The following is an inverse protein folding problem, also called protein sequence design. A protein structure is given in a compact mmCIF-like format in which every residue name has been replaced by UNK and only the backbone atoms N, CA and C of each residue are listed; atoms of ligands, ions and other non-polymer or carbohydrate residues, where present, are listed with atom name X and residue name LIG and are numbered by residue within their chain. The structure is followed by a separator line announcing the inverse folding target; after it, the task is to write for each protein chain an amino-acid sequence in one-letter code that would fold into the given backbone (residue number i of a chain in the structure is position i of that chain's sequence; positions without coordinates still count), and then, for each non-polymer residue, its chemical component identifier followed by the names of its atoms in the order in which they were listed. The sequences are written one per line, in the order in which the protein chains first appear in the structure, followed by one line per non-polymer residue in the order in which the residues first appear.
data_IF_166749075229
#
_entry.id   IF_166749075229
#
_cell.length_a   1.000
_cell.length_b   1.000
_cell.length_c   1.000
_cell.angle_alpha   90.00
_cell.angle_beta   90.00
_cell.angle_gamma   90.00
#
_symmetry.space_group_name_H-M   'P 1'
#
loop_
_entity.id
_entity.type
_entity.pdbx_description
1 polymer ?
#
# COMPACT_ATOMS: atom_id res chain seq x y z
N UNK A 1 -7.25 46.50 16.48
CA UNK A 1 -7.63 45.15 17.11
C UNK A 1 -8.63 44.60 16.74
N UNK A 2 -8.00 43.33 15.78
CA UNK A 2 -9.21 42.28 14.84
C UNK A 2 -8.19 40.92 14.48
N UNK A 3 -7.07 41.12 14.19
CA UNK A 3 -6.50 39.89 13.22
C UNK A 3 -6.52 38.70 14.46
N UNK A 4 -6.89 38.74 15.55
CA UNK A 4 -6.71 37.21 16.48
C UNK A 4 -8.27 36.62 15.78
N UNK A 5 -9.01 37.19 15.45
CA UNK A 5 -10.28 36.21 15.30
C UNK A 5 -10.19 35.52 14.39
N UNK A 6 -9.59 36.10 13.33
CA UNK A 6 -9.94 35.38 11.89
C UNK A 6 -8.80 34.19 11.86
N UNK A 7 -7.25 34.84 13.02
CA UNK A 7 -6.46 33.24 13.14
C UNK A 7 -6.87 32.41 13.54
N UNK A 8 -8.07 32.35 14.45
CA UNK A 8 -8.36 30.92 15.74
C UNK A 8 -9.24 30.39 14.76
N UNK A 9 -10.55 31.50 14.11
CA UNK A 9 -11.33 30.23 13.25
C UNK A 9 -10.72 29.76 12.06
N UNK A 10 -9.86 29.85 11.58
CA UNK A 10 -8.48 29.27 10.84
C UNK A 10 -8.14 27.87 11.03
N UNK A 11 -7.37 27.98 12.55
CA UNK A 11 -7.08 26.82 13.35
C UNK A 11 -7.91 26.36 13.60
N UNK A 12 -9.24 26.03 14.09
CA UNK A 12 -10.51 25.37 14.61
C UNK A 12 -11.00 24.76 13.47
N UNK A 13 -10.97 25.59 12.39
CA UNK A 13 -11.44 24.95 10.94
C UNK A 13 -10.63 23.78 10.39
N UNK A 14 -9.22 24.27 10.12
CA UNK A 14 -8.28 23.38 9.86
C UNK A 14 -8.38 21.95 10.91
N UNK A 15 -8.04 22.21 12.45
CA UNK A 15 -7.96 20.76 13.25
C UNK A 15 -9.47 20.19 13.00
N UNK A 16 -10.92 20.55 12.17
CA UNK A 16 -11.55 19.73 12.74
C UNK A 16 -11.88 19.28 11.45
N UNK A 17 -11.27 19.86 10.04
CA UNK A 17 -11.18 19.07 8.99
C UNK A 17 -10.22 18.09 9.18
N UNK A 18 -8.82 18.40 9.71
CA UNK A 18 -8.17 17.19 9.77
C UNK A 18 -8.54 15.77 10.12
N UNK A 19 -9.12 16.22 11.61
CA UNK A 19 -9.62 15.11 12.18
C UNK A 19 -10.88 14.36 11.67
N UNK A 20 -11.87 15.18 11.12
CA UNK A 20 -12.84 14.44 10.44
C UNK A 20 -12.24 13.56 8.67
N UNK A 21 -11.34 13.87 8.47
CA UNK A 21 -10.60 13.34 7.35
C UNK A 21 -10.24 11.99 7.92
N UNK A 22 -9.43 12.03 9.43
CA UNK A 22 -8.20 11.07 9.32
C UNK A 22 -9.41 10.05 10.33
N UNK A 23 -10.53 10.36 10.92
CA UNK A 23 -11.66 9.57 11.45
C UNK A 23 -12.12 8.79 10.20
N UNK A 24 -12.23 9.41 9.16
CA UNK A 24 -13.29 8.98 8.15
C UNK A 24 -12.50 7.86 7.56
N UNK A 25 -11.44 7.98 7.06
CA UNK A 25 -10.27 7.08 6.43
C UNK A 25 -10.08 5.59 7.65
N UNK A 26 -9.66 5.80 8.70
CA UNK A 26 -9.83 5.28 9.80
C UNK A 26 -11.30 3.91 9.54
N UNK A 27 -11.81 5.16 9.76
CA UNK A 27 -13.31 3.94 9.73
C UNK A 27 -13.38 3.09 8.47
N UNK A 28 -13.31 3.26 7.35
CA UNK A 28 -12.56 2.82 5.94
C UNK A 28 -12.12 1.38 5.67
N UNK A 29 -10.50 1.45 6.70
CA UNK A 29 -9.77 0.90 6.24
C UNK A 29 -10.05 -0.16 7.76
N UNK A 30 -11.03 0.28 8.86
CA UNK A 30 -11.31 -0.80 9.47
C UNK A 30 -12.73 -2.16 9.55
N UNK A 31 -13.18 -1.50 8.57
CA UNK A 31 -13.82 -2.82 7.44
C UNK A 31 -13.11 -3.41 6.23
N UNK A 32 -11.97 -2.98 6.08
CA UNK A 32 -11.33 -3.34 4.68
C UNK A 32 -10.64 -4.68 4.99
N UNK A 33 -11.26 -6.09 4.86
CA UNK A 33 -10.35 -7.36 4.77
C UNK A 33 -9.70 -7.56 4.17
N UNK A 34 -8.71 -8.16 4.60
CA UNK A 34 -7.39 -9.25 3.63
C UNK A 34 -6.32 -8.02 3.40
N UNK A 35 -6.50 -6.43 4.05
CA UNK A 35 -5.72 -5.45 3.88
C UNK A 35 -3.86 -5.86 4.14
N UNK A 36 -2.92 -5.37 3.77
CA UNK A 36 -1.91 -5.46 4.25
C UNK A 36 -1.34 -3.86 5.05
N UNK A 37 -1.09 -3.91 5.93
CA UNK A 37 -0.65 -2.97 7.16
C UNK A 37 1.12 -3.19 7.19
N UNK A 38 1.95 -2.10 6.74
CA UNK A 38 3.50 -1.99 7.22
C UNK A 38 3.76 -1.26 7.90
N UNK A 39 4.43 -0.79 8.71
CA UNK A 39 5.07 -0.12 9.50
C UNK A 39 6.32 0.21 8.95
N UNK A 40 7.02 1.69 7.82
CA UNK A 40 8.29 1.78 7.73
C UNK A 40 9.17 2.19 9.18
N UNK A 41 9.66 1.47 9.72
CA UNK A 41 10.65 1.86 10.87
C UNK A 41 11.80 2.88 10.44
N UNK A 42 11.96 3.23 9.45
CA UNK A 42 13.06 4.67 9.27
C UNK A 42 12.02 5.75 9.34
N UNK A 43 10.57 5.99 8.84
CA UNK A 43 9.90 6.92 8.92
C UNK A 43 8.93 7.35 10.31
N UNK A 44 8.48 5.87 10.71
CA UNK A 44 7.42 5.79 11.48
C UNK A 44 6.05 5.96 10.59
N UNK A 45 5.98 5.67 9.44
CA UNK A 45 5.00 5.83 8.61
C UNK A 45 4.40 4.67 8.46
N UNK A 46 3.05 4.29 8.52
CA UNK A 46 2.30 3.02 7.97
C UNK A 46 1.71 3.31 7.16
N UNK A 47 1.62 2.44 6.09
CA UNK A 47 1.23 2.15 5.18
C UNK A 47 -0.14 0.71 5.11
N UNK A 48 -1.03 1.35 4.23
CA UNK A 48 -2.04 0.72 3.91
C UNK A 48 -2.57 0.02 2.26
N UNK A 49 -2.51 -1.49 2.11
CA UNK A 49 -2.53 -1.64 0.74
C UNK A 49 -3.04 -2.65 0.86
N UNK A 50 -4.09 -2.42 -0.54
CA UNK A 50 -4.61 -3.42 -1.04
C UNK A 50 -6.04 -3.99 -0.36
N UNK A 51 -6.36 -4.82 -0.19
CA UNK A 51 -7.36 -5.53 0.30
C UNK A 51 -9.14 -5.73 -0.19
N UNK A 52 -9.68 -6.07 0.38
CA UNK A 52 -11.40 -5.91 -0.13
C UNK A 52 -12.45 -5.45 0.92
N UNK A 53 -13.09 -4.57 -0.01
CA UNK A 53 -14.36 -3.37 0.33
C UNK A 53 -15.01 -4.38 0.31
N UNK A 54 -16.01 -4.13 1.17
CA UNK A 54 -17.44 -5.03 1.79
C UNK A 54 -17.35 -6.79 0.79
N UNK A 55 -16.50 -7.70 0.90
CA UNK A 55 -16.00 -8.97 0.33
C UNK A 55 -16.18 -9.37 -1.06
N UNK A 56 -16.53 -8.11 -1.91
CA UNK A 56 -16.98 -7.97 -3.24
C UNK A 56 -15.70 -6.54 -4.12
N UNK A 57 -15.09 -6.18 -3.37
CA UNK A 57 -14.24 -5.51 -4.36
C UNK A 57 -12.73 -5.45 -3.81
N UNK A 58 -11.95 -6.32 -4.77
CA UNK A 58 -10.13 -6.28 -4.36
C UNK A 58 -9.93 -4.61 -4.66
N UNK A 59 -9.25 -4.05 -4.14
CA UNK A 59 -8.18 -2.97 -4.27
C UNK A 59 -6.97 -3.09 -4.60
N UNK A 60 -6.33 -2.13 -5.22
CA UNK A 60 -4.84 -1.78 -5.29
C UNK A 60 -4.49 -0.09 -4.32
N UNK A 61 -5.65 -0.04 -3.43
CA UNK A 61 -5.52 1.12 -3.00
C UNK A 61 -4.20 1.19 -1.82
N UNK A 62 -3.72 2.29 -1.88
CA UNK A 62 -2.60 2.46 -1.38
C UNK A 62 -2.51 4.07 -0.16
N UNK A 63 -2.95 3.62 1.03
CA UNK A 63 -2.95 4.82 1.97
C UNK A 63 -1.55 5.32 3.01
N UNK A 64 -1.56 6.04 3.39
CA UNK A 64 -0.51 6.01 4.28
C UNK A 64 -0.64 7.16 5.56
N UNK A 65 -0.24 6.57 6.58
CA UNK A 65 -0.32 7.53 7.87
C UNK A 65 0.90 7.92 8.68
N UNK A 66 1.05 9.41 8.75
CA UNK A 66 2.63 9.74 9.30
C UNK A 66 2.27 11.07 10.45
N UNK A 67 3.00 10.97 11.31
CA UNK A 67 2.71 12.09 12.46
C UNK A 67 1.16 12.68 12.28
N UNK A 68 0.17 12.19 12.14
CA UNK A 68 -1.38 12.27 12.39
C UNK A 68 -2.01 12.61 11.17
N UNK A 69 -1.08 12.61 9.83
CA UNK A 69 -1.87 12.88 8.62
C UNK A 69 -1.95 11.79 7.94
N UNK A 70 -3.29 12.00 7.18
CA UNK A 70 -3.80 10.55 6.62
C UNK A 70 -3.56 11.41 5.20
N UNK A 71 -2.98 10.29 4.36
CA UNK A 71 -2.52 10.39 3.04
C UNK A 71 -3.60 9.47 1.94
N UNK A 72 -4.42 10.10 1.53
CA UNK A 72 -5.20 8.76 0.94
C UNK A 72 -5.19 8.84 -0.35
N UNK A 73 -5.54 7.31 -1.09
CA UNK A 73 -5.43 6.99 -2.25
C UNK A 73 -3.99 7.32 -3.18
N UNK A 74 -3.15 7.57 -2.88
CA UNK A 74 -1.55 7.96 -3.25
C UNK A 74 -1.26 7.43 -4.41
N UNK A 75 -1.35 8.30 -5.27
CA UNK A 75 -0.86 7.67 -6.36
C UNK A 75 -0.07 6.91 -6.80
N UNK A 76 0.57 6.06 -7.71
CA UNK A 76 1.71 5.06 -7.88
C UNK A 76 1.56 5.59 -9.28
N UNK A 77 3.34 5.40 -9.78
CA UNK A 77 3.96 5.61 -11.43
C UNK A 77 4.64 4.99 -11.25
N UNK A 78 4.77 4.25 -12.98
CA UNK A 78 5.77 3.47 -13.44
C UNK A 78 7.55 3.95 -13.02
N UNK A 79 8.53 2.76 -12.92
CA UNK A 79 9.24 3.68 -12.37
C UNK A 79 10.42 4.31 -14.07
N UNK A 80 11.15 5.33 -13.41
CA UNK A 80 11.84 5.69 -14.48
C UNK A 80 12.99 4.63 -14.88
N UNK A 81 13.39 4.97 -16.41
CA UNK A 81 14.58 3.82 -17.03
C UNK A 81 15.52 2.95 -16.15
N UNK A 82 15.81 4.04 -15.13
CA UNK A 82 17.18 2.75 -14.54
C UNK A 82 16.65 2.19 -13.40
N UNK A 83 15.10 1.83 -13.01
CA UNK A 83 14.76 0.60 -11.67
C UNK A 83 14.27 -0.55 -12.28
N UNK A 84 14.57 -0.82 -13.10
CA UNK A 84 14.27 -2.05 -14.05
C UNK A 84 13.33 -2.14 -15.20
N UNK A 85 13.37 -3.46 -15.71
CA UNK A 85 12.51 -3.56 -17.08
C UNK A 85 11.02 -3.30 -16.92
N UNK A 86 10.80 -2.20 -18.14
CA UNK A 86 9.77 -1.93 -18.29
C UNK A 86 8.45 -3.19 -18.77
N UNK A 87 8.26 -3.58 -17.86
CA UNK A 87 6.91 -4.46 -18.23
C UNK A 87 5.47 -3.39 -17.64
N UNK A 88 4.80 -3.59 -18.63
CA UNK A 88 3.77 -2.79 -18.14
C UNK A 88 2.93 -3.18 -16.73
N UNK A 89 3.38 -2.96 -15.76
CA UNK A 89 3.15 -3.50 -14.80
C UNK A 89 1.99 -2.01 -13.94
N UNK A 90 0.78 -2.80 -14.13
CA UNK A 90 -0.58 -2.47 -13.38
C UNK A 90 -0.27 -3.17 -12.18
N UNK A 91 -0.23 -2.12 -10.84
CA UNK A 91 -0.12 -3.01 -9.59
C UNK A 91 -1.58 -3.69 -9.53
N UNK A 92 -1.57 -4.77 -9.90
CA UNK A 92 -3.52 -5.87 -9.78
C UNK A 92 -3.73 -5.56 -8.34
N UNK A 93 -5.35 -5.51 -8.35
CA UNK A 93 -5.86 -5.37 -7.28
C UNK A 93 -6.03 -6.81 -6.41
N UNK A 94 -5.60 -6.56 -5.06
CA UNK A 94 -5.20 -7.88 -4.37
C UNK A 94 -5.80 -8.01 -3.14
N UNK A 95 -6.06 -9.19 -2.49
CA UNK A 95 -6.67 -9.04 -1.02
C UNK A 95 -5.95 -10.35 -1.06
N UNK A 96 -5.92 -10.81 0.49
CA UNK A 96 -4.93 -12.51 0.92
C UNK A 96 -3.55 -12.30 0.45
N UNK A 97 -2.71 -11.37 0.01
CA UNK A 97 -1.84 -11.49 0.08
C UNK A 97 -0.49 -11.08 1.26
N UNK A 98 0.60 -11.37 1.36
CA UNK A 98 1.26 -10.97 2.40
C UNK A 98 2.32 -9.63 1.81
N UNK A 99 2.92 -9.02 2.31
CA UNK A 99 3.99 -7.54 2.00
C UNK A 99 4.82 -7.55 3.04
N UNK A 100 5.79 -7.56 2.62
CA UNK A 100 7.58 -7.23 3.44
C UNK A 100 7.93 -5.50 2.86
N UNK A 101 7.80 -4.88 4.13
CA UNK A 101 9.24 -3.89 3.36
C UNK A 101 10.89 -4.51 3.52
N UNK A 102 11.45 -4.42 2.41
CA UNK A 102 12.73 -4.36 2.73
C UNK A 102 13.63 -3.08 2.04
N UNK A 103 14.61 -2.82 2.46
CA UNK A 103 15.12 -1.52 2.15
C UNK A 103 13.60 -0.33 2.06
N UNK A 104 13.99 0.78 0.82
CA UNK A 104 12.83 1.54 0.57
C UNK A 104 11.75 0.91 -0.37
N UNK A 105 11.82 -0.80 -0.56
CA UNK A 105 11.06 -1.03 -1.40
C UNK A 105 9.81 -2.19 -0.44
N UNK A 106 8.29 -2.02 -0.49
CA UNK A 106 7.58 -2.94 -0.15
C UNK A 106 7.00 -4.41 -1.00
N UNK A 107 7.32 -5.38 -1.11
CA UNK A 107 7.02 -6.59 -1.72
C UNK A 107 5.81 -6.67 -1.70
N UNK A 108 5.11 -7.35 -2.32
CA UNK A 108 4.07 -8.12 -2.37
C UNK A 108 4.01 -9.51 -2.66
N UNK A 109 3.36 -10.48 -1.74
CA UNK A 109 3.72 -12.18 -2.57
C UNK A 109 2.29 -12.57 -2.28
N UNK A 110 2.17 -13.32 -3.48
CA UNK A 110 0.86 -14.30 -3.29
C UNK A 110 -0.42 -13.00 -3.69
N UNK A 111 -1.32 -13.67 -2.67
CA UNK A 111 -2.96 -12.78 -2.61
C UNK A 111 -3.79 -13.58 -3.93
N UNK A 112 -4.99 -12.82 -4.20
CA UNK A 112 -5.88 -13.33 -4.94
C UNK A 112 -6.48 -11.88 -5.53
N UNK A 113 -7.27 -12.51 -7.15
CA UNK A 113 -8.17 -10.78 -7.97
C UNK A 113 -9.22 -11.38 -8.06
N UNK A 114 -10.32 -11.14 -7.45
CA UNK A 114 -11.66 -11.06 -7.42
C UNK A 114 -12.13 -10.17 -8.76
N UNK A 115 -11.69 -10.16 -10.12
CA UNK A 115 -12.68 -9.13 -10.81
C UNK A 115 -13.91 -9.60 -10.90
N UNK A 116 -14.75 -9.54 -12.11
CA UNK A 116 -16.20 -10.09 -12.82
C UNK A 116 -15.79 -11.30 -13.34
N UNK A 117 -14.92 -12.41 -12.79
CA UNK A 117 -14.78 -13.38 -13.68
C UNK A 117 -13.83 -14.81 -12.30
N UNK A 118 -13.15 -15.52 -13.21
CA UNK A 118 -12.42 -16.27 -12.02
C UNK A 118 -11.99 -15.98 -11.46
N UNK A 119 -11.46 -16.33 -9.86
CA UNK A 119 -9.90 -16.02 -8.96
C UNK A 119 -9.22 -16.02 -9.92
N UNK A 120 -8.11 -15.28 -10.04
CA UNK A 120 -6.76 -15.18 -10.26
C UNK A 120 -5.76 -15.01 -9.34
N UNK A 121 -4.70 -15.89 -9.41
CA UNK A 121 -3.85 -15.81 -8.18
C UNK A 121 -2.43 -14.88 -8.37
N UNK A 122 -1.74 -14.16 -7.45
CA UNK A 122 -0.43 -13.23 -8.07
C UNK A 122 0.37 -14.44 -7.73
N UNK A 123 1.39 -14.39 -8.83
CA UNK A 123 2.77 -15.50 -9.26
C UNK A 123 3.50 -15.04 -8.37
N UNK A 124 4.17 -16.11 -8.00
CA UNK A 124 5.89 -15.78 -7.03
C UNK A 124 6.91 -15.41 -7.85
N UNK A 125 6.66 -15.72 -9.63
CA UNK A 125 7.33 -15.64 -10.32
C UNK A 125 7.96 -14.43 -10.24
N UNK A 126 6.83 -13.56 -10.67
CA UNK A 126 7.13 -11.98 -10.68
C UNK A 126 6.62 -10.90 -9.46
N UNK A 127 7.33 -10.70 -8.92
CA UNK A 127 6.76 -9.94 -7.24
C UNK A 127 6.71 -8.58 -7.80
N UNK A 128 5.59 -8.12 -7.40
CA UNK A 128 5.27 -6.27 -7.22
C UNK A 128 5.72 -5.65 -5.94
N UNK A 129 6.50 -4.83 -6.28
CA UNK A 129 6.82 -3.55 -5.50
C UNK A 129 6.32 -2.64 -5.92
N UNK A 130 6.62 -2.02 -4.51
CA UNK A 130 6.12 -0.12 -4.20
C UNK A 130 7.81 0.34 -3.88
N UNK A 131 8.14 1.28 -4.45
CA UNK A 131 9.08 2.38 -4.13
C UNK A 131 8.80 3.44 -3.19
N UNK A 132 9.05 3.13 -1.83
CA UNK A 132 8.45 4.01 -0.78
C UNK A 132 9.34 5.16 -0.92
N UNK A 133 10.44 5.00 -1.16
CA UNK A 133 11.55 6.83 -0.94
C UNK A 133 10.95 7.61 -2.39
N UNK A 134 9.98 7.43 -3.38
CA UNK A 134 10.10 8.35 -4.21
C UNK A 134 7.89 9.19 -3.59
N UNK A 135 8.15 10.57 -4.21
CA UNK A 135 7.08 11.13 -4.09
C UNK A 135 6.13 11.68 -5.50
N UNK A 136 5.49 11.09 -6.27
CA UNK A 136 4.79 9.59 -5.84
C UNK A 136 5.59 8.44 -5.63
N UNK A 137 4.74 7.61 -4.84
CA UNK A 137 5.45 6.35 -4.59
C UNK A 137 5.90 5.70 -6.04
N UNK A 138 7.01 4.94 -6.58
CA UNK A 138 7.20 4.24 -7.78
C UNK A 138 6.61 2.88 -7.64
N UNK A 139 5.87 2.17 -8.64
CA UNK A 139 5.71 0.98 -8.68
C UNK A 139 6.41 0.13 -9.48
N UNK A 140 7.28 -1.12 -9.73
CA UNK A 140 7.68 -2.07 -10.69
C UNK A 140 7.93 -3.46 -9.98
N UNK A 141 8.16 -4.03 -10.55
CA UNK A 141 8.33 -5.93 -10.36
C UNK A 141 9.67 -6.49 -10.55
N UNK A 142 10.00 -7.88 -9.53
CA UNK A 142 11.20 -8.53 -9.67
C UNK A 142 10.45 -9.67 -9.79
N UNK A 143 11.69 -10.06 -11.32
CA UNK A 143 11.38 -11.55 -11.32
C UNK A 143 12.38 -12.55 -10.45
N UNK A 144 11.90 -13.40 -10.07
CA UNK A 144 12.42 -14.36 -9.10
C UNK A 144 13.07 -15.75 -10.06
N UNK A 145 14.17 -15.83 -9.86
CA UNK A 145 14.85 -17.23 -10.55
C UNK A 145 14.61 -18.44 -9.96
N UNK A 146 14.51 -19.53 -10.66
CA UNK A 146 14.40 -20.88 -10.07
C UNK A 146 13.09 -21.16 -9.88
N UNK A 147 12.95 -22.27 -9.15
CA UNK A 147 11.58 -23.31 -8.64
C UNK A 147 10.87 -22.25 -7.98
N UNK A 148 9.79 -21.44 -8.66
CA UNK A 148 9.15 -20.61 -6.99
C UNK A 148 7.84 -21.74 -7.57
N UNK A 149 6.55 -21.52 -5.41
CA UNK A 149 5.52 -21.73 -5.40
C UNK A 149 4.63 -21.57 -6.32
N UNK A 150 3.60 -22.55 -6.74
CA UNK A 150 2.05 -21.84 -7.52
C UNK A 150 1.60 -20.35 -6.61
N UNK A 151 0.77 -19.70 -7.50
CA UNK A 151 0.25 -18.85 -6.86
C UNK A 151 -0.55 -19.19 -6.09
N UNK A 152 -1.31 -18.44 -4.49
CA UNK A 152 -1.82 -18.87 -3.88
C UNK A 152 -2.09 -17.53 -2.90
N UNK A 153 -3.07 -17.03 -2.03
CA UNK A 153 -3.60 -16.62 -0.94
C UNK A 153 -3.32 -17.24 0.16
N UNK A 154 -3.90 -15.97 1.67
CA UNK A 154 -3.84 -16.74 3.03
C UNK A 154 -2.82 -17.88 3.27
N UNK A 155 -1.80 -17.33 2.44
CA UNK A 155 -0.39 -17.55 3.05
C UNK A 155 0.43 -16.92 3.90
N UNK A 156 1.33 -17.63 5.10
CA UNK A 156 2.32 -16.64 6.03
C UNK A 156 3.77 -16.21 5.07
N UNK A 157 4.29 -15.72 5.57
CA UNK A 157 5.74 -15.54 4.44
C UNK A 157 6.37 -14.28 5.87
N UNK A 158 7.65 -14.97 5.89
CA UNK A 158 8.59 -13.95 6.92
C UNK A 158 10.04 -13.94 6.26
N UNK A 159 10.03 -12.48 6.36
CA UNK A 159 11.50 -11.88 5.99
C UNK A 159 12.44 -12.45 7.14
N UNK A 160 13.51 -13.28 6.67
CA UNK A 160 15.12 -13.76 7.00
C UNK A 160 16.18 -12.97 6.67
N UNK A 161 17.02 -12.55 7.72
CA UNK A 161 18.48 -11.85 7.58
C UNK A 161 18.76 -13.35 7.47
N UNK A 162 19.44 -13.73 6.21
CA UNK A 162 20.66 -14.51 6.35
C UNK A 162 21.85 -14.10 7.12
N UNK A 163 22.57 -14.74 8.00
CA UNK A 163 23.54 -14.04 8.76
C UNK A 163 24.80 -14.34 7.62
N UNK A 164 25.12 -13.40 7.04
CA UNK A 164 26.45 -13.24 6.66
C UNK A 164 27.50 -12.79 7.15
#
# INVERSE_FOLDING_TARGET
MNANKNMCVLIYGYIYIHLICIIRQAITWTRRKEAQFLTDPKTGAIWYIGGRIADTIDTNEIDRFLNGAWNANIPVVLPSTTDGPKSTITMNKYSSSTAHLFGNRIYIFGGITSGNGPRSYQSFQNIPWINISTSPPTIGSQLTLGSVPSGRDAHCSVLSKEND
#
